data_IF_366364540182
#
_entry.id   IF_366364540182
#
_cell.length_a   1.000
_cell.length_b   1.000
_cell.length_c   1.000
_cell.angle_alpha   90.00
_cell.angle_beta   90.00
_cell.angle_gamma   90.00
#
_symmetry.space_group_name_H-M   'P 1'
#
loop_
_entity.id
_entity.type
_entity.pdbx_description
1 polymer ?
#
# COMPACT_ATOMS: atom_id res chain seq x y z
N UNK A 1 -0.65 19.96 -2.14
CA UNK A 1 0.63 19.49 -1.58
C UNK A 1 0.48 19.21 -0.32
N UNK A 2 0.67 17.87 0.42
CA UNK A 2 1.01 18.12 2.20
C UNK A 2 2.53 17.29 2.43
N UNK A 3 3.03 17.21 3.39
CA UNK A 3 4.21 16.99 3.59
C UNK A 3 4.35 16.46 5.21
N UNK A 4 3.50 16.59 5.88
CA UNK A 4 3.27 15.93 7.01
C UNK A 4 3.56 14.34 7.23
N UNK A 5 3.02 13.48 6.49
CA UNK A 5 3.70 12.03 5.79
C UNK A 5 5.35 12.11 6.15
N UNK A 6 5.98 13.57 5.66
CA UNK A 6 7.54 12.95 5.65
C UNK A 6 8.11 12.39 6.83
N UNK A 7 7.58 12.22 7.69
CA UNK A 7 8.16 11.60 9.32
C UNK A 7 9.24 11.53 9.37
N UNK A 8 9.54 9.81 9.46
CA UNK A 8 10.32 8.99 9.71
C UNK A 8 11.04 8.53 7.87
N UNK A 9 10.15 9.00 6.81
CA UNK A 9 10.32 8.42 5.92
C UNK A 9 11.63 9.69 4.50
N UNK A 10 11.82 10.76 5.49
CA UNK A 10 12.93 11.66 4.57
C UNK A 10 13.65 12.32 5.79
N UNK A 11 14.94 11.90 5.65
CA UNK A 11 16.17 12.69 6.34
C UNK A 11 16.53 13.65 6.31
N UNK A 12 16.54 14.36 7.39
CA UNK A 12 16.78 15.54 7.65
C UNK A 12 18.23 16.21 7.06
N UNK A 13 18.56 17.23 6.96
CA UNK A 13 19.94 17.43 6.41
C UNK A 13 20.98 17.79 7.21
N UNK A 14 21.91 17.53 7.65
CA UNK A 14 22.61 18.64 8.53
C UNK A 14 24.20 19.28 7.41
N UNK A 15 23.74 20.22 7.04
CA UNK A 15 24.85 21.26 6.44
C UNK A 15 26.35 21.35 7.07
N UNK A 16 26.59 20.97 8.09
CA UNK A 16 28.23 20.67 8.83
C UNK A 16 28.34 19.31 8.34
N UNK A 17 27.83 18.29 8.27
CA UNK A 17 27.76 17.03 8.20
C UNK A 17 28.15 16.85 6.37
N UNK A 18 27.15 17.45 5.60
CA UNK A 18 27.35 17.38 4.26
C UNK A 18 28.94 18.67 3.86
N UNK A 19 29.43 19.13 4.45
CA UNK A 19 30.48 19.95 4.48
C UNK A 19 31.55 19.25 4.66
N UNK A 20 31.55 18.88 5.80
CA UNK A 20 32.70 17.99 6.41
C UNK A 20 32.73 16.69 5.58
N UNK A 21 31.64 15.83 5.21
CA UNK A 21 31.78 14.66 4.19
C UNK A 21 32.31 14.66 2.92
N UNK A 22 32.26 15.79 2.44
CA UNK A 22 32.34 16.59 0.28
C UNK A 22 34.18 16.94 1.04
N UNK A 23 34.28 17.81 1.86
CA UNK A 23 36.32 17.63 2.28
C UNK A 23 36.82 16.60 2.64
N UNK A 24 36.27 16.02 3.12
CA UNK A 24 37.29 14.64 3.81
C UNK A 24 36.81 13.36 2.77
N UNK A 25 36.03 13.44 1.91
CA UNK A 25 35.76 12.31 0.39
C UNK A 25 34.95 11.00 1.28
N UNK A 26 33.95 11.66 2.20
CA UNK A 26 33.17 10.20 3.30
C UNK A 26 32.04 10.13 2.89
N UNK A 27 31.59 8.80 3.01
CA UNK A 27 30.28 8.62 2.44
C UNK A 27 29.50 8.72 3.90
N UNK A 28 28.34 9.14 4.01
CA UNK A 28 27.15 9.25 5.48
C UNK A 28 26.63 7.85 4.96
N UNK A 29 26.59 7.35 6.22
CA UNK A 29 26.07 6.20 6.90
C UNK A 29 24.78 6.04 6.42
N UNK A 30 24.22 4.73 6.86
CA UNK A 30 22.65 3.93 6.24
C UNK A 30 22.26 4.84 7.96
N UNK A 31 21.28 5.30 7.02
CA UNK A 31 20.15 6.02 8.02
C UNK A 31 18.32 5.43 7.30
N UNK A 32 18.30 5.51 8.73
CA UNK A 32 16.12 5.52 8.56
C UNK A 32 15.75 4.20 9.74
N UNK A 33 14.82 3.62 10.29
CA UNK A 33 14.46 2.79 10.72
C UNK A 33 14.25 1.52 9.85
N UNK A 34 14.43 1.47 8.73
CA UNK A 34 14.95 -0.07 7.75
C UNK A 34 16.45 -0.29 7.39
N UNK A 35 17.28 0.37 8.12
CA UNK A 35 19.10 0.58 8.32
C UNK A 35 19.46 -1.07 8.50
N UNK A 36 18.50 -2.05 9.03
CA UNK A 36 18.94 -3.13 9.04
C UNK A 36 17.32 -3.90 8.80
N UNK A 37 16.90 -4.90 8.79
CA UNK A 37 15.41 -5.43 8.51
C UNK A 37 15.85 -6.98 8.51
N UNK A 38 15.15 -7.77 9.19
CA UNK A 38 14.82 -9.15 8.67
C UNK A 38 13.73 -9.68 7.70
N UNK A 39 14.32 -10.60 6.65
CA UNK A 39 13.66 -10.99 5.45
C UNK A 39 13.56 -12.39 5.33
N UNK A 40 12.50 -13.42 5.54
CA UNK A 40 12.39 -15.16 5.44
C UNK A 40 13.31 -15.46 4.97
N UNK A 41 14.24 -16.15 5.27
CA UNK A 41 14.91 -17.61 4.30
C UNK A 41 14.28 -17.77 3.01
N UNK A 42 13.37 -18.48 3.61
CA UNK A 42 12.46 -19.10 2.10
C UNK A 42 10.74 -18.58 2.40
N UNK A 43 10.63 -18.91 0.61
CA UNK A 43 9.17 -18.66 0.47
C UNK A 43 9.17 -16.42 0.40
N UNK A 44 9.73 -15.72 0.97
CA UNK A 44 9.93 -14.35 0.87
C UNK A 44 8.67 -13.95 1.87
N UNK A 45 8.53 -12.52 1.52
CA UNK A 45 7.49 -11.80 2.89
C UNK A 45 5.91 -12.55 2.51
N UNK A 46 5.42 -13.54 1.71
CA UNK A 46 4.60 -13.94 1.37
C UNK A 46 4.57 -15.30 2.59
N UNK A 47 5.35 -15.67 3.08
CA UNK A 47 5.48 -17.12 3.99
C UNK A 47 5.37 -16.52 5.14
N UNK A 48 5.69 -14.84 5.63
CA UNK A 48 5.05 -14.35 7.07
C UNK A 48 3.29 -14.56 7.20
N UNK A 49 2.86 -14.19 6.07
CA UNK A 49 0.96 -14.50 6.08
C UNK A 49 0.89 -15.51 6.24
N UNK A 50 1.20 -16.82 5.31
CA UNK A 50 1.21 -17.94 5.15
C UNK A 50 1.04 -18.74 6.55
N UNK A 51 2.22 -18.50 7.52
CA UNK A 51 2.87 -18.72 8.77
C UNK A 51 1.29 -18.48 9.46
N UNK A 52 1.24 -16.93 9.77
CA UNK A 52 -0.21 -16.66 10.49
C UNK A 52 -0.94 -16.95 10.20
N UNK A 53 -1.55 -17.40 8.77
CA UNK A 53 -2.73 -17.88 8.65
C UNK A 53 -2.86 -19.37 8.86
N UNK A 54 -1.47 -20.36 9.36
CA UNK A 54 -1.76 -21.58 10.10
C UNK A 54 -2.64 -21.60 11.52
N UNK A 55 -2.25 -20.24 12.23
CA UNK A 55 -2.60 -19.90 13.35
C UNK A 55 -4.36 -20.10 13.31
N UNK A 56 -4.60 -19.96 12.30
CA UNK A 56 -6.43 -19.41 12.62
C UNK A 56 -7.36 -20.60 12.20
N UNK A 57 -8.14 -21.08 12.45
CA UNK A 57 -8.76 -22.09 12.09
C UNK A 57 -9.37 -22.08 10.62
N UNK A 58 -9.33 -22.82 10.16
CA UNK A 58 -9.19 -22.95 8.15
C UNK A 58 -10.60 -22.67 7.83
N UNK A 59 -11.59 -22.82 8.59
CA UNK A 59 -12.58 -23.08 8.18
C UNK A 59 -13.58 -20.95 8.23
N UNK A 60 -12.42 -20.27 8.97
CA UNK A 60 -13.05 -19.02 9.35
C UNK A 60 -11.87 -18.02 7.59
N UNK A 61 -11.38 -18.77 6.92
CA UNK A 61 -11.28 -18.53 5.50
C UNK A 61 -11.98 -18.86 4.42
N UNK A 62 -12.46 -17.68 3.49
CA UNK A 62 -13.37 -18.12 2.58
C UNK A 62 -12.47 -17.57 1.18
N UNK A 63 -11.39 -18.17 0.55
CA UNK A 63 -10.60 -17.85 -0.50
C UNK A 63 -12.02 -17.72 -1.93
N UNK A 64 -11.46 -17.42 -3.19
CA UNK A 64 -12.14 -17.36 -4.17
C UNK A 64 -13.50 -16.78 -4.29
N UNK A 65 -13.67 -16.03 -3.34
CA UNK A 65 -15.01 -15.37 -3.33
C UNK A 65 -14.69 -14.00 -3.33
N UNK A 66 -15.70 -13.02 -4.06
CA UNK A 66 -15.25 -11.64 -4.17
C UNK A 66 -16.59 -10.83 -3.66
N UNK A 67 -16.69 -9.75 -3.20
CA UNK A 67 -17.25 -9.12 -2.32
C UNK A 67 -18.11 -8.34 -3.32
N UNK A 68 -19.34 -7.96 -3.93
CA UNK A 68 -20.09 -7.39 -4.83
C UNK A 68 -20.92 -6.24 -5.13
N UNK A 69 -21.64 -6.74 -3.33
CA UNK A 69 -22.23 -5.56 -2.76
C UNK A 69 -22.26 -5.50 -1.18
N UNK A 70 -22.99 -4.63 -0.31
CA UNK A 70 -22.91 -4.59 0.95
C UNK A 70 -24.58 -3.74 1.15
N UNK A 71 -24.62 -4.38 2.01
CA UNK A 71 -26.32 -4.02 2.38
C UNK A 71 -26.05 -3.43 3.94
N UNK A 72 -25.94 -1.62 4.25
CA UNK A 72 -25.54 -1.61 5.20
C UNK A 72 -26.30 -1.41 6.39
N UNK A 73 -27.30 -1.13 6.23
CA UNK A 73 -28.85 -1.42 6.77
C UNK A 73 -28.92 -2.99 7.19
N UNK A 74 -29.20 -3.67 6.59
CA UNK A 74 -29.62 -5.05 6.53
C UNK A 74 -28.14 -5.69 7.46
N UNK A 75 -27.39 -5.28 7.35
CA UNK A 75 -26.01 -5.54 7.59
C UNK A 75 -25.40 -6.92 6.93
N UNK A 76 -25.60 -7.19 5.95
CA UNK A 76 -25.51 -8.41 4.64
C UNK A 76 -24.49 -8.05 3.37
N UNK A 77 -23.25 -8.56 3.50
CA UNK A 77 -22.19 -8.72 2.80
C UNK A 77 -22.90 -9.83 1.22
N UNK A 78 -23.20 -9.50 0.21
CA UNK A 78 -23.21 -10.57 -0.74
C UNK A 78 -21.58 -10.82 -1.92
N UNK A 79 -21.90 -11.58 -1.79
CA UNK A 79 -20.57 -12.29 -3.14
C UNK A 79 -20.96 -12.72 -4.09
N UNK A 80 -20.04 -12.94 -5.26
CA UNK A 80 -20.54 -13.44 -7.11
C UNK A 80 -20.80 -14.65 -7.02
N UNK A 81 -20.34 -15.43 -5.91
CA UNK A 81 -20.83 -16.57 -5.66
C UNK A 81 -22.33 -16.88 -5.38
N UNK A 82 -23.21 -15.65 -5.25
CA UNK A 82 -24.63 -15.49 -4.82
C UNK A 82 -24.51 -15.70 -3.40
N UNK A 83 -23.92 -16.41 -2.75
CA UNK A 83 -24.03 -16.73 -0.92
C UNK A 83 -23.60 -15.04 -0.17
N UNK A 84 -24.51 -15.27 0.65
CA UNK A 84 -24.69 -13.78 1.44
C UNK A 84 -23.88 -13.67 3.12
N UNK A 85 -23.50 -13.36 3.62
CA UNK A 85 -23.29 -13.21 4.97
C UNK A 85 -23.40 -11.55 5.68
N UNK A 86 -24.54 -11.89 6.84
CA UNK A 86 -24.91 -11.27 7.62
C UNK A 86 -24.10 -10.90 8.78
N UNK A 87 -23.95 -9.24 9.48
CA UNK A 87 -22.45 -9.36 9.95
C UNK A 87 -23.25 -8.03 11.38
N UNK A 88 -22.42 -8.49 12.35
CA UNK A 88 -22.77 -7.32 13.49
C UNK A 88 -22.27 -5.68 13.53
N UNK A 89 -20.79 -6.18 12.97
CA UNK A 89 -19.82 -5.31 12.96
C UNK A 89 -19.04 -5.94 11.64
N UNK A 90 -17.61 -5.19 10.90
CA UNK A 90 -17.50 -5.31 9.58
C UNK A 90 -16.26 -4.24 9.98
N UNK A 91 -15.00 -5.15 9.37
CA UNK A 91 -13.95 -4.37 9.04
C UNK A 91 -13.13 -4.73 7.92
N UNK A 92 -13.50 -3.89 6.77
CA UNK A 92 -12.84 -4.06 5.95
C UNK A 92 -11.57 -3.63 5.49
N UNK A 93 -10.84 -4.45 4.93
CA UNK A 93 -9.49 -4.01 4.34
C UNK A 93 -9.80 -3.68 2.14
N UNK A 94 -10.84 -3.27 1.69
CA UNK A 94 -10.74 -3.39 0.51
C UNK A 94 -10.66 -1.83 0.61
N UNK A 95 -10.11 -1.20 -0.72
CA UNK A 95 -9.71 0.34 -1.15
C UNK A 95 -11.28 0.92 -0.80
N UNK A 96 -10.71 2.22 -0.16
CA UNK A 96 -11.89 3.06 0.39
C UNK A 96 -12.61 3.58 -0.83
N UNK A 97 -11.92 4.03 -1.93
CA UNK A 97 -13.06 4.31 -3.17
C UNK A 97 -13.84 3.29 -3.74
N UNK A 98 -13.34 1.84 -4.11
CA UNK A 98 -14.08 0.96 -4.22
C UNK A 98 -14.99 0.30 -3.55
N UNK A 99 -15.06 0.29 -2.09
CA UNK A 99 -15.51 0.10 -1.07
C UNK A 99 -16.90 1.17 -0.98
N UNK A 100 -16.81 2.35 -1.25
CA UNK A 100 -17.94 3.08 -0.84
C UNK A 100 -19.21 2.69 -2.41
N UNK A 101 -18.15 2.33 -3.62
CA UNK A 101 -18.90 2.06 -4.91
C UNK A 101 -19.40 0.36 -4.39
N UNK A 102 -19.24 -0.68 -3.37
CA UNK A 102 -20.00 -1.46 -3.07
C UNK A 102 -21.09 -1.32 -2.27
N UNK A 103 -21.31 -0.35 -1.47
CA UNK A 103 -22.22 -0.03 -0.73
C UNK A 103 -23.68 0.19 -1.02
N UNK A 104 -24.92 -0.31 -0.91
CA UNK A 104 -25.79 -0.37 -1.54
C UNK A 104 -26.81 1.31 -1.17
N UNK A 105 -26.65 1.73 -0.39
CA UNK A 105 -27.23 3.70 0.33
C UNK A 105 -26.23 4.09 -0.63
N UNK A 106 -25.32 4.03 -0.97
CA UNK A 106 -24.57 5.14 -1.59
C UNK A 106 -24.92 5.18 -3.32
N UNK A 107 -25.13 4.05 -3.83
CA UNK A 107 -25.91 3.27 -5.15
C UNK A 107 -27.45 4.27 -5.40
N UNK A 108 -28.21 3.80 -3.86
CA UNK A 108 -29.96 3.77 -4.11
C UNK A 108 -30.09 5.26 -3.51
N UNK A 109 -29.47 6.15 -2.49
CA UNK A 109 -30.25 6.86 -1.49
C UNK A 109 -29.37 8.48 -2.46
N UNK A 110 -29.88 9.06 -2.77
CA UNK A 110 -29.36 10.54 -2.86
C UNK A 110 -29.11 11.07 -1.61
N UNK A 111 -27.81 12.05 -1.56
CA UNK A 111 -27.20 12.59 -0.59
C UNK A 111 -28.52 13.31 0.51
N UNK A 112 -28.45 13.33 1.46
CA UNK A 112 -29.43 13.96 2.05
C UNK A 112 -28.94 15.35 2.18
N UNK A 113 -29.80 16.75 1.55
CA UNK A 113 -28.86 18.26 1.06
C UNK A 113 -28.15 18.17 0.40
N UNK A 114 -27.34 19.03 0.66
CA UNK A 114 -26.01 19.59 -0.08
C UNK A 114 -24.81 18.82 0.09
N UNK A 115 -24.86 18.04 0.94
CA UNK A 115 -23.55 17.30 0.97
C UNK A 115 -23.35 16.19 0.13
N UNK A 116 -21.94 15.95 -0.44
CA UNK A 116 -21.67 14.96 -1.50
C UNK A 116 -21.55 13.50 -1.20
N UNK A 117 -21.74 12.99 -1.89
CA UNK A 117 -21.61 10.92 -1.32
C UNK A 117 -20.43 10.76 -1.01
N UNK A 118 -20.68 10.11 0.14
CA UNK A 118 -19.33 9.57 0.38
C UNK A 118 -18.17 8.61 -1.40
N UNK A 119 -18.98 8.05 -1.60
CA UNK A 119 -18.65 7.69 -2.72
C UNK A 119 -17.80 9.22 -4.05
N UNK A 120 -18.45 9.76 -3.80
CA UNK A 120 -17.98 11.48 -4.72
C UNK A 120 -16.54 11.86 -3.80
N UNK A 121 -16.38 11.68 -2.55
CA UNK A 121 -15.55 12.25 -1.82
C UNK A 121 -14.60 11.33 -2.15
N UNK A 122 -14.54 10.05 -2.11
CA UNK A 122 -13.26 8.89 -1.97
C UNK A 122 -13.03 8.90 -3.75
N UNK A 123 -13.51 9.12 -4.81
CA UNK A 123 -13.12 9.48 -6.41
C UNK A 123 -11.92 10.24 -6.00
N UNK A 124 -12.17 12.07 -5.48
CA UNK A 124 -10.73 12.27 -5.09
C UNK A 124 -9.79 11.88 -4.38
N UNK A 125 -9.60 10.48 -3.95
CA UNK A 125 -8.25 9.75 -3.13
C UNK A 125 -7.42 9.60 -4.63
N UNK A 126 -6.05 10.00 -4.08
CA UNK A 126 -4.73 10.02 -5.22
C UNK A 126 -4.27 8.42 -4.84
N UNK A 127 -4.20 7.55 -6.21
CA UNK A 127 -3.12 6.47 -5.53
C UNK A 127 -2.33 6.03 -6.82
N UNK A 128 -1.06 5.72 -6.82
CA UNK A 128 -0.34 5.13 -7.81
C UNK A 128 -0.50 3.68 -7.99
N UNK A 129 -0.27 3.48 -9.77
CA UNK A 129 0.10 1.72 -9.73
C UNK A 129 1.66 1.35 -9.95
N UNK A 130 1.91 0.25 -9.11
CA UNK A 130 3.12 -0.21 -8.98
C UNK A 130 3.30 -1.64 -10.54
N UNK A 131 4.16 -1.52 -11.16
CA UNK A 131 4.18 -2.91 -11.64
C UNK A 131 5.72 -3.13 -11.71
N UNK A 132 5.94 -4.82 -10.88
CA UNK A 132 6.81 -5.01 -10.87
C UNK A 132 6.93 -6.47 -11.92
N UNK A 133 8.49 -5.84 -12.09
CA UNK A 133 8.70 -6.94 -12.85
C UNK A 133 9.99 -7.93 -12.11
N UNK A 134 10.25 -9.44 -12.67
CA UNK A 134 11.04 -10.00 -11.98
C UNK A 134 12.66 -10.46 -13.10
N UNK A 135 13.50 -10.35 -13.18
CA UNK A 135 14.35 -11.28 -13.85
C UNK A 135 15.34 -11.82 -13.29
N UNK A 136 15.05 -13.15 -13.79
CA UNK A 136 16.10 -14.00 -13.49
C UNK A 136 16.88 -14.40 -14.19
N UNK A 137 18.44 -13.95 -13.68
CA UNK A 137 19.66 -14.29 -14.80
C UNK A 137 20.57 -15.38 -13.97
N UNK A 138 21.25 -16.02 -14.87
CA UNK A 138 22.37 -16.99 -14.56
C UNK A 138 23.90 -15.96 -14.14
N UNK A 139 23.95 -16.58 -12.67
CA UNK A 139 25.60 -15.98 -12.51
C UNK A 139 25.42 -15.59 -11.01
N UNK A 140 26.52 -15.41 -10.69
CA UNK A 140 26.83 -14.91 -9.53
C UNK A 140 26.58 -13.39 -9.50
N UNK A 141 26.01 -12.51 -8.57
CA UNK A 141 26.23 -10.44 -8.96
C UNK A 141 27.51 -10.52 -8.25
N UNK A 142 27.95 -9.74 -8.84
CA UNK A 142 29.05 -8.81 -8.36
C UNK A 142 28.73 -7.85 -7.37
N UNK A 143 27.88 -7.25 -7.16
CA UNK A 143 27.47 -6.74 -5.84
C UNK A 143 26.03 -7.00 -5.61
N UNK A 144 26.28 -6.39 -3.74
CA UNK A 144 24.97 -7.12 -2.57
C UNK A 144 24.60 -5.98 -2.49
N UNK A 145 23.09 -5.30 -3.31
CA UNK A 145 22.08 -4.42 -2.55
C UNK A 145 21.26 -4.39 -3.73
N UNK A 146 20.13 -4.04 -3.11
CA UNK A 146 19.04 -2.84 -4.28
C UNK A 146 19.60 -1.51 -4.58
N UNK A 147 20.52 -1.53 -6.18
CA UNK A 147 20.34 -0.45 -6.96
C UNK A 147 19.54 0.58 -6.80
N UNK A 148 19.70 1.85 -6.62
CA UNK A 148 19.04 2.64 -7.03
C UNK A 148 19.13 3.13 -8.32
N UNK A 149 18.07 2.75 -9.42
CA UNK A 149 18.48 3.51 -10.70
C UNK A 149 18.98 4.52 -10.86
N UNK A 150 19.82 5.11 -11.42
CA UNK A 150 19.66 6.58 -11.79
C UNK A 150 18.33 7.26 -12.71
N UNK A 151 18.24 8.42 -12.33
CA UNK A 151 16.54 8.77 -12.90
C UNK A 151 17.57 8.97 -14.57
N UNK A 152 16.54 8.52 -15.24
CA UNK A 152 16.77 9.13 -16.80
C UNK A 152 16.83 10.33 -17.37
N UNK A 153 17.34 11.03 -17.53
CA UNK A 153 17.22 12.55 -17.71
C UNK A 153 16.15 12.74 -19.17
N UNK A 154 14.77 12.81 -18.39
CA UNK A 154 13.93 13.62 -18.81
C UNK A 154 13.36 15.04 -18.14
N UNK A 155 12.99 16.10 -19.28
CA UNK A 155 12.77 17.03 -18.41
C UNK A 155 11.17 16.59 -17.93
N UNK A 156 11.00 16.17 -16.55
CA UNK A 156 9.79 15.84 -15.50
C UNK A 156 9.73 16.63 -14.60
N UNK A 157 8.59 17.57 -14.99
CA UNK A 157 7.78 18.74 -14.00
C UNK A 157 7.64 17.87 -12.81
N UNK A 158 7.58 18.46 -12.04
CA UNK A 158 7.95 18.02 -10.32
C UNK A 158 6.55 17.35 -9.92
N UNK A 159 5.95 16.05 -10.47
CA UNK A 159 4.88 15.45 -9.61
C UNK A 159 5.34 13.50 -9.80
N UNK A 160 6.69 13.77 -9.75
CA UNK A 160 6.58 12.16 -9.76
C UNK A 160 7.96 11.61 -8.99
N UNK A 161 7.93 12.02 -7.73
CA UNK A 161 8.63 11.10 -6.95
C UNK A 161 7.97 10.88 -5.71
N UNK A 162 7.49 9.88 -4.96
CA UNK A 162 7.20 9.02 -3.56
C UNK A 162 6.60 8.07 -3.70
N UNK A 163 6.75 6.99 -2.87
CA UNK A 163 6.11 6.03 -3.09
C UNK A 163 5.08 5.88 -1.58
#
# INVERSE_FOLDING_TARGET
MQCEWLGERVAAPSLKLVVKNTLYKKEAGNWGPNATFKFPAHGGTGQIWKAVSRCIPQDRFRFARRLVSVDGQQRVACFDDGSKVAYKKMISSVPLDLFCGLVDQEKNTPPAGDSPSLKSVADGLVYSTTHVVGFGIRGLPTVSSFPSLPVQKKRIDATSFFI
#
